data_IF_489635052976
#
_entry.id   IF_489635052976
#
_cell.length_a   1.000
_cell.length_b   1.000
_cell.length_c   1.000
_cell.angle_alpha   90.00
_cell.angle_beta   90.00
_cell.angle_gamma   90.00
#
_symmetry.space_group_name_H-M   'P 1'
#
loop_
_entity.id
_entity.type
_entity.pdbx_description
1 polymer ?
#
# COMPACT_ATOMS: atom_id res chain seq x y z
N UNK A 1 14.56 -6.71 -1.18
CA UNK A 1 13.15 -5.69 -1.39
C UNK A 1 12.78 -5.78 -0.41
N UNK A 2 11.73 -4.86 0.09
CA UNK A 2 10.45 -4.05 1.13
C UNK A 2 9.24 -3.87 0.23
N UNK A 3 8.06 -4.95 0.76
CA UNK A 3 6.74 -4.48 -0.26
C UNK A 3 5.68 -4.07 1.09
N UNK A 4 5.35 -3.15 0.76
CA UNK A 4 4.43 -2.22 1.81
C UNK A 4 3.01 -2.29 1.02
N UNK A 5 2.04 -3.09 1.81
CA UNK A 5 1.01 -2.82 1.51
C UNK A 5 -0.10 -1.66 1.56
N UNK A 6 -1.27 -1.37 0.83
CA UNK A 6 -2.10 -0.32 1.62
C UNK A 6 -3.16 -0.59 3.16
N UNK A 7 -3.98 0.75 2.69
CA UNK A 7 -5.34 0.59 3.89
C UNK A 7 -5.96 -0.86 3.59
N UNK A 8 -6.49 -1.49 5.02
CA UNK A 8 -7.05 -2.61 5.01
C UNK A 8 -6.34 -4.14 4.43
N UNK A 9 -5.05 -3.39 4.28
CA UNK A 9 -4.28 -4.95 3.47
C UNK A 9 -3.41 -5.55 4.52
N UNK A 10 -2.54 -6.23 4.30
CA UNK A 10 -1.40 -6.96 4.98
C UNK A 10 -0.12 -7.73 4.03
N UNK A 11 1.17 -8.39 4.69
CA UNK A 11 2.05 -8.35 3.68
C UNK A 11 1.89 -9.42 3.17
N UNK A 12 0.92 -10.31 3.00
CA UNK A 12 0.78 -11.62 2.73
C UNK A 12 0.09 -11.17 1.68
N UNK A 13 -0.12 -10.43 0.38
CA UNK A 13 -0.75 -10.35 -0.18
C UNK A 13 0.21 -10.03 -1.46
N UNK A 14 1.48 -9.70 -0.61
CA UNK A 14 2.65 -9.96 -1.93
C UNK A 14 3.28 -11.38 -1.97
N UNK A 15 3.15 -12.45 -1.42
CA UNK A 15 3.08 -13.65 -1.51
C UNK A 15 3.09 -14.18 -3.03
N UNK A 16 1.68 -14.44 -3.78
CA UNK A 16 2.07 -14.77 -5.09
C UNK A 16 2.63 -13.45 -5.94
N UNK A 17 3.06 -12.06 -6.07
CA UNK A 17 3.98 -11.68 -6.81
C UNK A 17 5.32 -12.23 -6.90
N UNK A 18 5.52 -12.14 -5.45
CA UNK A 18 7.01 -12.92 -5.25
C UNK A 18 7.48 -14.27 -5.58
N UNK A 19 6.06 -15.17 -5.31
CA UNK A 19 6.43 -16.22 -5.60
C UNK A 19 6.58 -17.08 -7.27
N UNK A 20 5.39 -16.36 -7.82
CA UNK A 20 5.00 -16.40 -9.36
C UNK A 20 6.01 -15.21 -9.84
N UNK A 21 6.56 -14.21 -9.78
CA UNK A 21 6.81 -13.17 -10.23
C UNK A 21 8.22 -12.94 -10.15
N UNK A 22 8.48 -13.41 -8.79
CA UNK A 22 9.97 -12.38 -8.65
C UNK A 22 10.81 -13.24 -7.79
N UNK A 23 10.76 -14.64 -8.12
CA UNK A 23 10.95 -16.06 -7.37
C UNK A 23 12.79 -15.51 -6.80
N UNK A 24 13.20 -15.16 -8.11
CA UNK A 24 14.85 -14.70 -7.64
C UNK A 24 15.03 -13.35 -6.77
N UNK A 25 14.16 -12.74 -6.53
CA UNK A 25 14.20 -11.58 -5.28
C UNK A 25 13.78 -11.85 -3.82
N UNK A 26 14.36 -11.62 -3.46
CA UNK A 26 14.39 -11.40 -1.62
C UNK A 26 13.40 -10.64 -1.47
N UNK A 27 12.02 -11.11 -0.86
CA UNK A 27 10.91 -10.24 -0.50
C UNK A 27 10.91 -9.99 1.08
N UNK A 28 10.90 -9.12 1.48
CA UNK A 28 10.19 -8.73 2.98
C UNK A 28 9.09 -8.23 2.71
N UNK A 29 7.77 -8.54 3.41
CA UNK A 29 6.92 -7.57 3.75
C UNK A 29 5.74 -8.14 5.17
N UNK A 30 6.16 -6.65 5.46
CA UNK A 30 5.86 -7.08 6.96
C UNK A 30 4.22 -6.36 7.08
N UNK A 31 3.48 -6.46 7.96
CA UNK A 31 2.15 -6.30 8.05
C UNK A 31 2.00 -4.83 9.55
N UNK A 32 1.99 -3.42 8.17
CA UNK A 32 2.17 -2.21 8.58
C UNK A 32 1.20 -2.68 10.36
N UNK A 33 1.81 -1.16 11.34
CA UNK A 33 1.27 -1.17 12.54
C UNK A 33 -0.24 -0.82 12.40
N UNK A 34 -0.89 -1.67 13.34
CA UNK A 34 -2.84 -1.94 12.87
C UNK A 34 -3.44 -2.78 12.20
N UNK A 35 -2.65 -3.58 11.48
CA UNK A 35 -2.80 -4.50 9.97
C UNK A 35 -2.08 -5.60 10.46
N UNK A 36 -3.09 -6.54 10.23
CA UNK A 36 -2.75 -8.25 9.85
C UNK A 36 -2.51 -8.55 11.62
N UNK A 37 -1.31 -9.26 11.45
CA UNK A 37 -0.39 -10.36 12.79
C UNK A 37 0.36 -8.85 13.91
N UNK A 38 0.93 -7.69 12.83
CA UNK A 38 1.75 -6.58 13.62
C UNK A 38 0.56 -5.98 14.98
N UNK A 39 1.58 -5.10 15.79
CA UNK A 39 0.83 -4.56 16.80
C UNK A 39 -0.45 -3.85 16.38
N UNK A 40 -1.39 -4.28 16.89
CA UNK A 40 -2.40 -3.25 16.77
C UNK A 40 -2.23 -1.97 17.86
N UNK A 41 -1.76 -1.46 18.92
CA UNK A 41 -1.37 -0.63 19.22
C UNK A 41 -0.95 0.49 19.23
N UNK A 42 -1.47 1.92 19.87
CA UNK A 42 -1.04 3.46 19.19
C UNK A 42 0.82 3.28 19.42
N UNK A 43 1.26 4.28 18.58
CA UNK A 43 0.63 5.31 18.30
C UNK A 43 0.32 4.95 16.54
N UNK A 44 -1.34 5.10 15.78
CA UNK A 44 -1.04 4.86 14.43
C UNK A 44 -0.48 6.29 13.65
N UNK A 45 0.04 6.51 13.24
CA UNK A 45 0.74 7.64 12.54
C UNK A 45 1.99 6.98 11.31
N UNK A 46 1.98 7.40 9.72
CA UNK A 46 2.72 7.27 9.23
C UNK A 46 3.99 7.26 9.98
N UNK A 47 4.68 8.47 10.64
CA UNK A 47 5.40 8.14 11.37
C UNK A 47 6.20 7.12 12.51
N UNK A 48 5.23 6.42 12.87
CA UNK A 48 5.97 5.09 13.61
C UNK A 48 5.79 3.67 12.76
N UNK A 49 5.09 4.14 11.71
CA UNK A 49 5.64 2.91 10.91
C UNK A 49 6.63 2.78 10.03
N UNK A 50 7.49 4.45 9.89
CA UNK A 50 8.44 4.64 9.57
C UNK A 50 9.91 4.06 10.02
N UNK A 51 9.42 4.72 11.72
CA UNK A 51 10.67 4.39 12.81
C UNK A 51 10.62 2.49 13.13
N UNK A 52 9.59 1.86 12.99
CA UNK A 52 9.51 0.63 12.73
C UNK A 52 10.17 -0.19 11.62
N UNK A 53 9.85 0.12 10.31
CA UNK A 53 10.30 0.05 9.39
C UNK A 53 11.71 0.11 9.26
N UNK A 54 12.41 1.38 9.79
CA UNK A 54 13.93 1.93 9.90
C UNK A 54 14.81 0.50 10.66
N UNK A 55 13.86 0.47 11.99
CA UNK A 55 13.96 -0.45 12.86
C UNK A 55 14.41 -2.31 12.05
N UNK A 56 13.48 -2.80 10.97
CA UNK A 56 13.31 -3.49 10.73
C UNK A 56 14.47 -3.71 9.62
N UNK A 57 14.99 -2.85 8.77
CA UNK A 57 15.97 -2.81 7.57
C UNK A 57 17.35 -3.17 8.17
N UNK A 58 17.30 -1.88 9.39
CA UNK A 58 18.50 -1.83 10.53
C UNK A 58 19.24 -3.28 10.85
N UNK A 59 18.38 -4.49 11.35
CA UNK A 59 18.38 -5.55 12.22
C UNK A 59 18.13 -6.96 11.09
N UNK A 60 17.63 -6.57 9.66
CA UNK A 60 17.06 -7.74 8.63
C UNK A 60 17.97 -7.41 7.35
N UNK A 61 18.27 -6.15 6.94
CA UNK A 61 18.77 -5.72 5.83
C UNK A 61 20.66 -5.11 5.53
N UNK A 62 21.25 -6.13 4.85
CA UNK A 62 22.91 -5.91 4.54
C UNK A 62 23.23 -5.25 3.75
N UNK A 63 22.09 -4.99 2.76
CA UNK A 63 22.48 -3.52 1.62
C UNK A 63 21.19 -2.37 1.49
N UNK A 64 21.09 -1.84 1.06
CA UNK A 64 20.08 -0.52 1.24
C UNK A 64 19.14 -1.48 -0.18
N UNK A 65 17.82 -1.12 -0.14
CA UNK A 65 16.75 -1.84 -0.60
C UNK A 65 15.73 -1.01 -1.81
N UNK A 66 15.17 -1.82 -2.63
CA UNK A 66 14.26 -1.21 -3.52
C UNK A 66 12.83 -1.36 -2.29
N UNK A 67 12.08 0.04 -2.49
CA UNK A 67 10.78 -0.52 -1.88
C UNK A 67 9.55 -0.35 -2.68
N UNK A 68 8.93 -1.37 -3.00
CA UNK A 68 7.42 -1.47 -3.87
C UNK A 68 6.65 -1.20 -2.26
N UNK A 69 5.55 -0.22 -2.47
CA UNK A 69 4.69 -0.03 -1.98
C UNK A 69 3.22 0.56 -2.66
N UNK A 70 1.90 -0.19 -2.06
CA UNK A 70 0.19 0.10 -2.97
C UNK A 70 -0.23 0.87 -2.15
N UNK A 71 -0.74 2.05 -2.23
CA UNK A 71 -2.00 2.95 -1.92
C UNK A 71 -0.98 3.90 -0.60
N UNK A 72 -1.35 3.69 0.49
CA UNK A 72 -1.16 3.88 1.96
C UNK A 72 0.51 3.69 2.50
N UNK A 73 0.66 2.36 2.01
CA UNK A 73 2.08 2.05 2.16
C UNK A 73 3.19 3.26 1.32
N UNK A 74 2.58 3.42 0.40
CA UNK A 74 3.06 4.93 -0.86
C UNK A 74 3.90 5.95 0.31
N UNK A 75 2.96 6.49 1.04
CA UNK A 75 3.11 7.36 1.72
C UNK A 75 4.33 6.73 2.70
N UNK A 76 4.10 5.79 3.54
CA UNK A 76 5.06 5.56 4.40
C UNK A 76 6.72 5.43 3.89
N UNK A 77 6.48 4.58 2.57
CA UNK A 77 7.43 4.72 1.72
C UNK A 77 8.11 5.47 1.41
N UNK A 78 7.72 6.78 1.24
CA UNK A 78 7.73 7.71 1.09
C UNK A 78 8.79 8.80 1.91
N UNK A 79 8.26 8.35 2.82
CA UNK A 79 8.80 9.09 4.37
C UNK A 79 9.66 8.26 4.91
N UNK A 80 9.90 6.89 4.56
CA UNK A 80 10.91 5.83 4.50
C UNK A 80 12.08 6.45 3.98
N UNK A 81 12.11 7.01 2.30
CA UNK A 81 13.25 6.99 1.47
C UNK A 81 14.11 8.49 2.08
N UNK A 82 12.59 9.16 2.74
CA UNK A 82 13.97 10.55 3.10
C UNK A 82 14.05 10.37 4.42
N UNK A 83 13.56 9.30 5.47
CA UNK A 83 14.09 9.62 6.55
C UNK A 83 15.77 8.56 6.62
N UNK A 84 15.51 7.69 5.66
CA UNK A 84 16.49 6.77 5.90
C UNK A 84 16.82 6.53 4.11
N UNK A 85 17.89 7.69 3.56
CA UNK A 85 18.23 7.71 2.07
C UNK A 85 19.49 6.62 1.48
N UNK A 86 20.05 6.38 3.33
CA UNK A 86 20.86 5.38 3.25
C UNK A 86 20.39 3.52 3.21
N UNK A 87 19.22 3.78 3.15
CA UNK A 87 18.39 2.25 3.32
C UNK A 87 17.93 2.34 2.45
N UNK A 88 17.26 3.05 1.38
CA UNK A 88 16.26 2.86 0.27
C UNK A 88 17.04 3.40 -0.97
N UNK A 89 17.01 2.74 -2.22
CA UNK A 89 17.83 3.23 -3.27
C UNK A 89 16.57 2.78 -4.55
N UNK A 90 15.03 2.96 -4.45
CA UNK A 90 14.36 3.12 -5.63
C UNK A 90 13.10 3.31 -4.99
N UNK A 91 12.11 3.41 -5.52
CA UNK A 91 10.81 3.82 -5.33
C UNK A 91 9.60 2.80 -6.07
N UNK A 92 9.28 2.07 -6.30
CA UNK A 92 8.12 1.75 -7.11
C UNK A 92 6.48 2.13 -6.11
N UNK A 93 5.65 3.27 -6.40
CA UNK A 93 4.59 3.28 -5.85
C UNK A 93 3.44 2.95 -6.48
N UNK A 94 2.34 2.01 -6.48
CA UNK A 94 1.16 1.61 -6.97
C UNK A 94 0.23 1.91 -6.02
N UNK A 95 -0.20 2.95 -7.24
CA UNK A 95 -1.29 3.39 -7.20
C UNK A 95 -1.37 4.94 -5.80
N UNK A 96 -0.57 5.44 -5.69
CA UNK A 96 0.02 5.89 -4.34
C UNK A 96 -1.39 6.79 -3.63
N UNK A 97 -1.79 7.07 -2.18
CA UNK A 97 -2.90 7.81 -2.17
C UNK A 97 -1.85 8.48 -0.89
N UNK A 98 -1.53 10.21 -1.35
CA UNK A 98 -1.09 10.73 -0.67
C UNK A 98 -1.60 11.74 -0.80
N UNK A 99 -1.33 13.06 0.21
CA UNK A 99 -1.72 14.54 0.09
C UNK A 99 -3.61 14.98 -0.54
N UNK A 100 -4.04 13.72 -0.04
CA UNK A 100 -5.22 13.83 -0.76
C UNK A 100 -6.23 14.88 0.25
N UNK A 101 -7.26 15.24 -0.34
CA UNK A 101 -8.31 16.05 0.14
C UNK A 101 -8.67 15.34 1.65
N UNK A 102 -8.57 16.37 2.76
CA UNK A 102 -9.31 15.92 3.91
C UNK A 102 -10.95 15.87 3.84
N UNK A 103 -12.21 16.44 3.61
CA UNK A 103 -13.55 16.07 3.08
C UNK A 103 -13.49 15.04 2.52
N UNK A 104 -12.73 14.32 1.77
CA UNK A 104 -13.00 13.29 0.99
C UNK A 104 -12.57 12.11 1.99
N UNK A 105 -11.14 12.13 2.58
CA UNK A 105 -10.99 11.45 3.64
C UNK A 105 -11.50 10.72 4.95
N UNK A 106 -12.16 12.40 5.29
CA UNK A 106 -13.35 12.05 6.10
C UNK A 106 -14.66 11.39 6.12
N UNK A 107 -15.28 11.53 4.23
CA UNK A 107 -16.53 10.33 4.19
C UNK A 107 -15.93 8.93 4.18
N UNK A 108 -14.37 8.64 3.56
CA UNK A 108 -14.20 7.51 3.22
C UNK A 108 -14.30 6.79 4.95
N UNK A 109 -13.65 7.36 6.08
CA UNK A 109 -13.41 7.12 7.42
C UNK A 109 -14.97 7.21 7.96
N UNK A 110 -16.11 7.94 7.94
CA UNK A 110 -17.46 7.97 8.16
C UNK A 110 -18.17 6.88 7.25
N UNK A 111 -17.90 6.59 6.47
CA UNK A 111 -18.01 5.40 5.87
C UNK A 111 -17.85 3.74 5.94
N UNK A 112 -16.76 3.69 6.66
CA UNK A 112 -15.94 2.36 7.35
C UNK A 112 -16.48 2.57 8.76
N UNK A 113 -17.21 3.87 9.59
CA UNK A 113 -17.40 3.36 10.96
C UNK A 113 -18.76 2.96 10.49
N UNK A 114 -19.72 3.79 9.71
CA UNK A 114 -21.15 3.46 9.99
C UNK A 114 -21.16 1.51 8.98
N UNK A 115 -19.50 1.08 8.41
CA UNK A 115 -20.42 -0.41 7.70
C UNK A 115 -19.12 -0.93 7.98
N UNK A 116 -18.25 -1.23 9.29
CA UNK A 116 -16.77 -1.56 9.86
C UNK A 116 -17.01 -3.26 9.68
N UNK A 117 -17.96 -3.97 9.80
CA UNK A 117 -18.27 -5.30 9.54
C UNK A 117 -19.36 -5.94 8.93
N UNK A 118 -18.87 -7.00 8.24
CA UNK A 118 -20.09 -8.08 7.79
C UNK A 118 -21.19 -8.87 8.08
N UNK A 119 -21.90 -9.36 7.90
CA UNK A 119 -23.08 -10.48 8.35
C UNK A 119 -22.56 -11.88 7.90
N UNK A 120 -21.80 -11.82 6.80
CA UNK A 120 -21.14 -13.38 6.26
C UNK A 120 -20.17 -13.06 5.64
N UNK A 121 -19.24 -13.84 5.13
CA UNK A 121 -18.04 -14.03 4.26
C UNK A 121 -18.05 -13.34 2.67
N UNK A 122 -19.33 -14.25 2.36
CA UNK A 122 -20.13 -13.76 0.89
C UNK A 122 -20.67 -11.94 0.42
N UNK A 123 -21.05 -11.78 2.20
CA UNK A 123 -21.24 -10.21 1.85
C UNK A 123 -19.98 -9.19 1.85
N UNK A 124 -18.76 -10.17 2.31
CA UNK A 124 -17.81 -9.18 2.53
C UNK A 124 -16.80 -9.49 1.39
N UNK A 125 -17.23 -10.68 0.59
CA UNK A 125 -16.74 -11.38 -0.50
C UNK A 125 -17.32 -9.92 -1.92
N UNK A 126 -18.32 -10.14 -1.87
CA UNK A 126 -19.05 -9.24 -2.56
C UNK A 126 -19.15 -7.62 -2.78
N UNK A 127 -18.72 -7.05 -1.45
CA UNK A 127 -18.08 -5.53 -1.17
C UNK A 127 -16.95 -5.45 -1.62
N UNK A 128 -15.70 -6.35 -1.39
CA UNK A 128 -14.55 -6.61 -2.17
C UNK A 128 -14.28 -6.16 -3.72
N UNK A 129 -15.44 -7.38 -4.49
CA UNK A 129 -15.89 -7.71 -5.11
C UNK A 129 -16.10 -6.50 -6.59
N UNK A 130 -17.14 -5.77 -5.56
CA UNK A 130 -18.12 -4.70 -6.40
C UNK A 130 -17.01 -3.86 -6.18
N UNK A 131 -15.87 -3.09 -5.61
CA UNK A 131 -15.08 -2.44 -5.34
C UNK A 131 -13.72 -2.24 -5.78
N UNK A 132 -12.59 -2.03 -5.59
CA UNK A 132 -11.77 -1.71 -5.46
C UNK A 132 -10.71 -3.36 -6.40
N UNK A 133 -11.87 -4.37 -6.12
CA UNK A 133 -10.65 -5.50 -6.59
C UNK A 133 -12.00 -5.93 -7.68
N UNK A 134 -12.67 -5.11 -8.31
CA UNK A 134 -13.20 -5.73 -9.26
C UNK A 134 -12.48 -6.20 -10.78
N UNK A 135 -11.20 -5.80 -10.55
CA UNK A 135 -10.11 -6.81 -11.91
C UNK A 135 -9.37 -7.87 -11.36
N UNK A 136 -9.91 -8.20 -9.95
CA UNK A 136 -8.77 -9.37 -9.45
C UNK A 136 -9.47 -10.72 -9.51
N UNK A 137 -8.60 -11.42 -9.90
CA UNK A 137 -8.80 -12.86 -10.20
C UNK A 137 -10.29 -13.33 -8.99
N UNK A 138 -10.86 -14.22 -8.88
CA UNK A 138 -11.54 -14.84 -7.95
C UNK A 138 -10.73 -15.65 -7.45
N UNK A 139 -9.67 -16.60 -7.70
CA UNK A 139 -9.02 -17.01 -6.84
C UNK A 139 -8.00 -16.50 -6.19
N UNK A 140 -7.35 -15.25 -6.01
CA UNK A 140 -6.78 -14.22 -5.20
C UNK A 140 -7.92 -13.54 -4.63
N UNK A 141 -8.85 -13.13 -4.95
CA UNK A 141 -10.08 -13.13 -3.64
C UNK A 141 -10.45 -13.42 -2.77
N UNK A 142 -10.44 -15.13 -3.29
CA UNK A 142 -10.40 -15.90 -2.37
C UNK A 142 -9.75 -16.03 -1.16
N UNK A 143 -8.59 -16.69 -1.45
CA UNK A 143 -7.10 -16.55 -0.68
C UNK A 143 -7.01 -14.93 0.26
N UNK A 144 -7.66 -14.50 -0.34
CA UNK A 144 -7.37 -12.72 0.24
C UNK A 144 -8.75 -12.91 1.63
N UNK A 145 -9.53 -14.01 1.59
CA UNK A 145 -10.73 -13.88 2.42
C UNK A 145 -9.90 -15.04 3.58
N UNK A 146 -9.51 -15.76 3.01
CA UNK A 146 -9.65 -17.01 3.91
C UNK A 146 -8.08 -16.44 4.60
N UNK A 147 -7.33 -15.92 4.26
CA UNK A 147 -5.72 -15.43 4.74
C UNK A 147 -6.16 -14.23 5.98
N UNK A 148 -7.25 -12.95 5.73
CA UNK A 148 -7.56 -12.01 6.14
C UNK A 148 -8.83 -11.83 6.60
N UNK A 149 -9.81 -12.14 6.30
CA UNK A 149 -11.08 -12.34 6.82
C UNK A 149 -10.85 -12.88 8.71
N UNK A 150 -11.77 -12.43 9.67
CA UNK A 150 -12.04 -13.09 11.02
C UNK A 150 -13.10 -12.85 11.25
N UNK A 151 -13.75 -14.03 12.46
CA UNK A 151 -14.85 -14.10 12.79
C UNK A 151 -14.79 -12.91 14.23
N UNK A 152 -15.77 -12.45 14.48
CA UNK A 152 -15.96 -10.94 15.09
C UNK A 152 -16.92 -11.49 16.14
N UNK A 153 -17.20 -10.60 17.13
CA UNK A 153 -18.22 -11.05 18.04
C UNK A 153 -20.42 -10.86 17.89
N UNK A 154 -21.07 -11.47 18.02
CA UNK A 154 -22.12 -11.94 17.62
C UNK A 154 -22.26 -12.34 15.84
N UNK A 155 -21.08 -13.19 16.12
CA UNK A 155 -21.67 -13.91 14.29
C UNK A 155 -21.06 -13.24 13.53
N UNK A 156 -20.35 -11.75 13.61
CA UNK A 156 -19.85 -11.03 12.47
C UNK A 156 -18.52 -11.37 11.64
N UNK A 157 -18.18 -10.53 11.12
CA UNK A 157 -16.85 -10.94 10.26
C UNK A 157 -16.57 -9.39 9.92
N UNK A 158 -14.92 -9.49 10.20
CA UNK A 158 -14.23 -8.68 9.71
C UNK A 158 -12.89 -8.45 9.23
N UNK A 159 -12.21 -7.38 8.89
CA UNK A 159 -10.93 -7.84 8.70
C UNK A 159 -10.16 -8.04 9.82
N UNK A 160 -8.92 -8.47 9.80
CA UNK A 160 -8.11 -8.50 10.05
C UNK A 160 -6.91 -7.20 10.71
N UNK A 161 -7.46 -5.65 11.61
CA UNK A 161 -6.95 -4.94 11.51
C UNK A 161 -7.85 -4.22 12.60
N UNK A 162 -7.33 -3.10 13.03
CA UNK A 162 -7.75 -2.37 14.08
C UNK A 162 -8.34 -1.20 13.25
N UNK A 163 -9.51 -1.08 13.55
CA UNK A 163 -10.54 -0.01 13.46
C UNK A 163 -9.97 1.31 13.53
N UNK A 164 -9.31 1.43 14.80
CA UNK A 164 -9.39 3.01 15.27
C UNK A 164 -8.17 3.42 14.85
N UNK A 165 -7.12 2.27 14.16
CA UNK A 165 -5.73 2.32 13.18
C UNK A 165 -6.49 3.46 11.64
N UNK A 166 -7.34 2.17 11.32
CA UNK A 166 -7.96 2.49 9.81
C UNK A 166 -8.31 3.95 9.73
N UNK A 167 -8.83 4.78 11.22
CA UNK A 167 -9.54 5.86 11.18
C UNK A 167 -8.05 7.08 11.27
N UNK A 168 -7.84 6.96 11.60
CA UNK A 168 -6.44 7.38 12.13
C UNK A 168 -5.66 7.53 10.76
N UNK A 169 -5.14 6.53 10.32
CA UNK A 169 -4.29 6.33 8.69
C UNK A 169 -5.43 7.62 7.81
N UNK A 170 -6.72 7.01 7.47
CA UNK A 170 -7.52 8.49 6.51
C UNK A 170 -7.18 9.71 6.98
N UNK A 171 -7.10 10.09 8.01
CA UNK A 171 -6.70 11.51 8.34
C UNK A 171 -4.85 11.72 7.78
N UNK A 172 -4.26 10.63 8.32
CA UNK A 172 -2.75 10.67 7.89
C UNK A 172 -2.52 10.59 5.82
N UNK A 173 -3.34 10.51 5.37
CA UNK A 173 -3.10 10.36 4.22
C UNK A 173 -3.51 11.64 3.32
N UNK A 174 -3.98 12.78 4.33
CA UNK A 174 -4.89 14.24 4.17
C UNK A 174 -3.22 14.95 4.79
N UNK A 175 -1.89 14.67 4.91
CA UNK A 175 -0.80 15.36 5.29
C UNK A 175 0.11 16.14 3.91
N UNK A 176 0.48 16.92 4.28
CA UNK A 176 1.55 17.06 2.83
C UNK A 176 2.30 15.99 2.77
N UNK A 177 2.50 16.01 1.62
CA UNK A 177 3.29 14.88 1.15
C UNK A 177 4.70 14.96 1.20
N UNK A 178 5.44 14.48 1.86
CA UNK A 178 6.68 14.23 1.94
C UNK A 178 7.71 13.41 0.91
N UNK A 179 8.12 14.15 0.09
CA UNK A 179 8.33 13.96 -1.21
C UNK A 179 9.83 12.54 -0.92
N UNK A 180 10.24 12.08 -1.84
CA UNK A 180 11.40 10.95 -1.64
C UNK A 180 13.09 12.24 -2.04
N UNK A 181 14.12 11.88 -1.40
CA UNK A 181 15.08 13.02 -1.89
C UNK A 181 15.23 12.66 -3.14
N UNK A 182 16.59 14.14 -3.61
CA UNK A 182 16.70 13.84 -5.13
C UNK A 182 17.51 12.71 -5.14
N UNK A 183 17.48 12.01 -6.23
CA UNK A 183 18.59 10.64 -7.08
C UNK A 183 17.90 9.54 -6.31
N UNK A 184 16.79 9.54 -5.94
CA UNK A 184 15.91 8.41 -5.74
C UNK A 184 15.06 8.27 -6.44
N UNK A 185 15.49 6.92 -7.71
CA UNK A 185 14.69 6.65 -8.53
C UNK A 185 13.64 6.02 -8.34
N UNK A 186 12.54 6.72 -9.03
CA UNK A 186 11.05 6.19 -7.98
C UNK A 186 9.99 6.46 -9.37
N UNK A 187 9.64 5.18 -9.68
CA UNK A 187 8.50 4.72 -10.68
C UNK A 187 6.95 5.06 -9.70
N UNK A 188 6.08 5.59 -10.53
CA UNK A 188 4.47 5.43 -9.98
C UNK A 188 4.14 5.14 -11.15
N UNK A 189 2.77 4.18 -10.78
CA UNK A 189 2.13 3.43 -11.37
C UNK A 189 0.41 4.18 -11.42
N UNK A 190 -0.02 4.57 -12.06
CA UNK A 190 -1.43 5.33 -12.09
C UNK A 190 -2.82 4.03 -12.21
N UNK A 191 -3.50 3.52 -11.78
CA UNK A 191 -4.25 2.58 -11.93
C UNK A 191 -5.49 3.87 -12.40
N UNK A 192 -6.10 3.24 -14.39
CA UNK A 192 -6.70 4.03 -15.02
C UNK A 192 -8.19 4.21 -14.59
N UNK A 193 -8.71 3.15 -14.02
CA UNK A 193 -9.69 2.74 -13.46
C UNK A 193 -10.30 3.32 -12.50
N UNK A 194 -9.53 3.65 -11.26
CA UNK A 194 -9.91 4.57 -10.39
C UNK A 194 -10.40 5.56 -10.21
N UNK A 195 -11.74 6.12 -10.03
CA UNK A 195 -12.31 7.06 -9.59
C UNK A 195 -13.18 7.84 -8.27
N UNK A 196 -12.19 8.50 -7.50
CA UNK A 196 -11.75 9.80 -8.13
C UNK A 196 -9.91 8.93 -7.93
N UNK A 197 -9.24 9.82 -8.91
CA UNK A 197 -7.99 9.29 -8.81
C UNK A 197 -7.20 9.35 -7.41
N UNK A 198 -6.54 8.53 -6.94
CA UNK A 198 -5.39 9.04 -5.80
C UNK A 198 -4.42 9.30 -6.04
N UNK A 199 -3.63 9.24 -7.55
CA UNK A 199 -2.74 9.68 -8.11
C UNK A 199 -2.78 11.30 -8.69
N UNK A 200 -2.69 12.19 -8.07
CA UNK A 200 -3.29 13.51 -8.14
C UNK A 200 -2.17 14.12 -9.41
N UNK A 201 -2.51 15.40 -9.99
CA UNK A 201 -1.94 16.17 -10.65
C UNK A 201 -0.86 17.15 -10.14
N UNK A 202 -1.23 17.44 -8.96
CA UNK A 202 -0.25 18.17 -8.23
C UNK A 202 1.05 16.91 -7.94
N UNK A 203 0.86 15.38 -6.83
CA UNK A 203 1.82 14.80 -6.69
C UNK A 203 2.74 14.57 -7.73
N UNK A 204 1.90 14.15 -9.11
CA UNK A 204 2.65 14.32 -10.41
C UNK A 204 3.69 14.84 -10.45
N UNK A 205 3.33 16.51 -10.54
CA UNK A 205 3.88 17.63 -10.68
C UNK A 205 5.49 17.62 -9.41
N UNK A 206 4.58 17.56 -8.54
CA UNK A 206 5.74 17.73 -7.34
C UNK A 206 7.08 16.79 -7.12
N UNK A 207 6.64 15.53 -7.68
CA UNK A 207 7.48 13.94 -8.76
C UNK A 207 8.64 14.76 -9.11
N UNK A 208 7.80 15.54 -10.57
CA UNK A 208 8.54 15.20 -11.38
C UNK A 208 9.50 16.46 -11.23
N UNK A 209 8.89 18.09 -10.61
CA UNK A 209 10.30 19.04 -10.04
C UNK A 209 11.16 18.30 -8.91
N UNK A 210 10.76 17.64 -8.13
CA UNK A 210 11.83 17.21 -7.24
C UNK A 210 12.78 16.22 -7.95
N UNK A 211 12.37 15.06 -8.86
CA UNK A 211 12.82 14.23 -8.95
C UNK A 211 13.74 14.49 -10.33
N UNK A 212 13.19 15.24 -11.28
CA UNK A 212 13.66 15.19 -12.57
C UNK A 212 13.66 13.72 -13.39
N UNK A 213 15.03 13.49 -13.73
CA UNK A 213 15.21 12.10 -14.49
C UNK A 213 14.92 10.73 -14.14
N UNK A 214 14.89 10.86 -12.38
CA UNK A 214 14.84 9.77 -11.72
C UNK A 214 13.23 9.40 -11.65
N UNK A 215 12.64 10.53 -11.90
CA UNK A 215 11.06 9.54 -12.12
C UNK A 215 10.51 9.51 -13.20
N UNK A 216 9.37 8.87 -13.01
CA UNK A 216 8.77 8.13 -13.75
C UNK A 216 7.38 7.88 -13.77
N UNK A 217 6.09 8.28 -14.68
CA UNK A 217 4.90 7.71 -14.52
C UNK A 217 4.72 7.16 -15.27
N UNK A 218 4.04 5.63 -14.82
CA UNK A 218 3.40 4.53 -15.56
C UNK A 218 2.02 4.46 -15.38
N UNK A 219 0.62 4.46 -15.98
CA UNK A 219 -0.35 3.71 -16.21
C UNK A 219 -0.86 2.70 -16.69
N UNK A 220 -1.36 2.02 -15.83
CA UNK A 220 -2.06 0.50 -15.95
C UNK A 220 -3.54 1.08 -15.93
N UNK A 221 -4.06 -0.06 -16.93
CA UNK A 221 -5.76 -0.49 -17.31
C UNK A 221 -5.96 -1.62 -16.11
N UNK A 222 -6.26 -1.05 -14.90
CA UNK A 222 -7.15 -1.46 -14.02
C UNK A 222 -7.22 -0.71 -12.71
N UNK A 223 -8.40 -1.05 -11.69
CA UNK A 223 -8.43 -0.87 -10.61
C UNK A 223 -7.50 -0.72 -9.49
N UNK A 224 -7.75 0.21 -8.74
CA UNK A 224 -6.64 0.34 -7.40
C UNK A 224 -5.85 -0.65 -6.97
N UNK A 225 -6.10 -2.46 -6.95
CA UNK A 225 -5.51 -3.28 -6.53
C UNK A 225 -4.52 -3.74 -7.99
N UNK A 226 -3.63 -2.92 -8.34
CA UNK A 226 -2.47 -2.85 -8.91
C UNK A 226 -1.48 -3.80 -8.94
N UNK A 227 -1.30 -4.61 -8.29
CA UNK A 227 -0.35 -6.06 -7.86
C UNK A 227 -1.05 -7.19 -7.86
N UNK A 228 -2.32 -6.80 -7.47
CA UNK A 228 -3.16 -8.59 -7.57
C UNK A 228 -3.34 -8.35 -9.20
N UNK A 229 -4.00 -7.29 -9.73
CA UNK A 229 -4.49 -7.23 -11.22
C UNK A 229 -3.33 -7.11 -12.51
N UNK A 230 -2.15 -7.01 -11.51
CA UNK A 230 -1.13 -6.32 -13.19
C UNK A 230 0.27 -7.38 -12.91
N UNK A 231 -0.10 -8.40 -12.20
CA UNK A 231 1.11 -8.39 -11.54
C UNK A 231 2.54 -8.66 -12.02
N UNK A 232 2.21 -9.38 -13.33
CA UNK A 232 3.50 -9.46 -14.37
C UNK A 232 4.27 -8.21 -14.73
N UNK A 233 3.45 -6.99 -14.84
CA UNK A 233 4.00 -5.88 -15.71
C UNK A 233 4.63 -4.99 -14.18
N UNK A 234 4.17 -5.36 -12.78
CA UNK A 234 4.34 -4.81 -11.64
C UNK A 234 5.97 -5.10 -11.53
N UNK A 235 5.98 -6.67 -11.68
CA UNK A 235 6.85 -7.23 -11.83
C UNK A 235 8.04 -6.39 -12.18
N UNK A 236 7.58 -6.38 -13.96
CA UNK A 236 8.63 -5.55 -15.03
C UNK A 236 9.30 -4.66 -14.38
N UNK A 237 8.59 -3.50 -13.76
CA UNK A 237 9.22 -2.27 -13.34
C UNK A 237 9.49 -2.27 -11.69
N UNK A 238 9.52 -3.88 -11.27
CA UNK A 238 10.06 -3.50 -9.93
C UNK A 238 11.50 -4.24 -10.27
N UNK A 239 11.71 -5.45 -11.72
CA UNK A 239 13.16 -5.77 -12.19
C UNK A 239 13.94 -3.97 -12.59
N UNK A 240 13.39 -3.18 -13.37
CA UNK A 240 13.70 -2.53 -13.81
C UNK A 240 14.61 -1.30 -12.93
N UNK A 241 14.04 -1.50 -11.65
CA UNK A 241 14.28 -0.60 -10.71
C UNK A 241 15.51 -1.06 -9.76
N UNK A 242 16.20 -2.36 -10.12
CA UNK A 242 16.78 -3.23 -9.17
C UNK A 242 17.93 -3.30 -10.00
N UNK A 243 18.37 -2.94 -11.17
CA UNK A 243 19.17 -2.57 -12.12
C UNK A 243 20.02 -1.82 -11.81
#
# INVERSE_FOLDING_TARGET
>A
MLALHGLTGHGKRWEPLATQHLSEIAVAAPDLIGHGRSSWAAPWTIDANVAALAELLDHQATSPVVVVAHSFGCAVAMQLAAARPDRVTALVLLDPAVGLDGAWMREIADAMLASPDYSSPEEARAAKANGSWADVDAAVLDAELDDHLIPLPAGRYGWRLSLPAMISYWSELARETVLPPNGTGTTVVRAARTSPSYVTDRLVTDLRERLGPDFRLTTLECDHMVAEAKPADVAALIRERMR
#
